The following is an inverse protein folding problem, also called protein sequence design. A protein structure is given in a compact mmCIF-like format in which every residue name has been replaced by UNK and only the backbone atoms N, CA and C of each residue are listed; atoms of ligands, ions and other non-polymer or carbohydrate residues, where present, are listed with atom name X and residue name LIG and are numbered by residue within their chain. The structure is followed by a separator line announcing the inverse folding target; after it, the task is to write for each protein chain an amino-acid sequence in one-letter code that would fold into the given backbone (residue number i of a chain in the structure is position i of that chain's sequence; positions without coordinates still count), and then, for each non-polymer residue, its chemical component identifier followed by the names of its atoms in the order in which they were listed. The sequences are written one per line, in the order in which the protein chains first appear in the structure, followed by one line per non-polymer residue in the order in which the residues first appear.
data_IF_816916983400
#
_entry.id   IF_816916983400
#
_cell.length_a   1.000
_cell.length_b   1.000
_cell.length_c   1.000
_cell.angle_alpha   90.00
_cell.angle_beta   90.00
_cell.angle_gamma   90.00
#
_symmetry.space_group_name_H-M   'P 1'
#
loop_
_entity.id
_entity.type
_entity.pdbx_description
1 polymer ?
#
# COMPACT_ATOMS: atom_id res chain seq x y z
N UNK A 1 22.65 2.33 -7.17
CA UNK A 1 20.77 1.64 -7.62
C UNK A 1 19.95 1.36 -6.44
N UNK A 2 18.81 2.27 -7.15
CA UNK A 2 17.94 1.94 -5.89
C UNK A 2 16.58 1.39 -6.58
N UNK A 3 16.63 0.44 -5.54
CA UNK A 3 15.53 -0.99 -5.16
C UNK A 3 14.56 -0.46 -4.49
N UNK A 4 13.13 -1.34 -5.05
CA UNK A 4 11.92 -1.17 -4.18
C UNK A 4 11.28 -2.62 -3.92
N UNK A 5 10.93 -2.53 -2.61
CA UNK A 5 10.52 -3.86 -2.19
C UNK A 5 9.04 -3.65 -1.62
N UNK A 6 7.97 -4.96 -2.41
CA UNK A 6 6.61 -4.15 -1.55
C UNK A 6 6.50 -5.07 -0.34
N UNK A 7 5.52 -5.15 0.58
CA UNK A 7 5.64 -5.94 1.98
C UNK A 7 4.11 -5.57 2.27
N UNK A 8 3.51 -6.69 2.18
CA UNK A 8 2.26 -6.73 2.41
C UNK A 8 1.50 -7.24 3.87
N UNK A 9 1.06 -6.57 4.93
CA UNK A 9 0.95 -6.98 5.85
C UNK A 9 -0.41 -7.15 6.79
N UNK A 10 -0.84 -7.20 7.83
CA UNK A 10 -1.97 -7.22 7.91
C UNK A 10 -2.48 -6.05 8.48
N UNK A 11 -3.89 -5.56 8.24
CA UNK A 11 -4.32 -4.17 8.81
C UNK A 11 -5.41 -4.12 10.14
N UNK A 12 -4.82 -4.65 11.06
CA UNK A 12 -5.24 -4.43 12.66
C UNK A 12 -5.90 -3.51 13.30
N UNK A 13 -6.05 -2.42 12.01
CA UNK A 13 -6.60 -0.99 12.67
C UNK A 13 -8.03 -0.83 11.27
N UNK A 14 -7.85 -1.81 11.13
CA UNK A 14 -8.68 -1.30 9.76
C UNK A 14 -10.41 -0.98 9.73
N UNK A 15 -10.47 -0.13 9.07
CA UNK A 15 -12.36 0.55 9.90
C UNK A 15 -13.43 0.10 8.46
N UNK A 16 -14.09 -0.61 9.24
CA UNK A 16 -15.22 -1.79 8.36
C UNK A 16 -16.46 -0.86 8.87
N UNK A 17 -16.36 0.29 9.03
CA UNK A 17 -17.66 1.14 9.01
C UNK A 17 -18.59 0.90 7.40
N UNK A 18 -17.72 1.42 6.35
CA UNK A 18 -18.11 1.26 5.01
C UNK A 18 -19.06 0.13 4.67
N UNK A 19 -19.07 -1.00 5.68
CA UNK A 19 -20.04 -2.10 5.27
C UNK A 19 -21.21 -1.75 6.54
N UNK A 20 -21.59 -0.67 7.16
CA UNK A 20 -22.40 -0.45 8.10
C UNK A 20 -23.66 0.50 7.42
N UNK A 21 -23.10 1.01 5.84
CA UNK A 21 -24.70 2.35 5.00
C UNK A 21 -25.45 1.31 4.77
N UNK A 22 -26.18 2.16 4.27
CA UNK A 22 -27.82 1.35 3.97
C UNK A 22 -28.24 1.56 2.83
N UNK A 23 -29.11 0.44 2.48
CA UNK A 23 -29.27 0.63 0.56
C UNK A 23 -29.67 2.20 0.33
N UNK A 24 -30.48 2.91 1.20
CA UNK A 24 -30.99 4.30 0.75
C UNK A 24 -29.47 5.00 0.56
N UNK A 25 -28.57 4.47 0.99
CA UNK A 25 -27.22 5.28 0.85
C UNK A 25 -26.26 5.11 -0.32
N UNK A 26 -26.43 3.75 -0.65
CA UNK A 26 -25.52 3.27 -1.57
C UNK A 26 -26.32 2.30 -2.79
N UNK A 27 -27.39 2.39 -2.66
CA UNK A 27 -28.40 1.26 -3.61
C UNK A 27 -28.93 0.17 -3.21
N UNK A 28 -30.31 -0.22 -3.78
CA UNK A 28 -30.44 -1.32 -3.65
C UNK A 28 -29.67 -2.82 -3.39
N UNK A 29 -29.65 -3.41 -2.19
CA UNK A 29 -28.78 -4.80 -2.26
C UNK A 29 -27.41 -4.69 -1.48
N UNK A 30 -27.18 -3.26 -1.52
CA UNK A 30 -25.80 -2.96 -0.72
C UNK A 30 -26.33 -3.68 1.12
N UNK A 31 -26.90 -3.40 1.56
CA UNK A 31 -27.01 -4.19 2.82
C UNK A 31 -26.68 -5.80 2.99
N UNK A 32 -27.37 -6.27 2.16
CA UNK A 32 -27.06 -7.87 2.13
C UNK A 32 -25.36 -8.40 1.61
N UNK A 33 -25.28 -7.54 0.12
CA UNK A 33 -23.38 -7.33 -0.10
C UNK A 33 -22.70 -7.57 1.15
N UNK A 34 -22.92 -6.32 1.96
CA UNK A 34 -22.32 -6.13 2.83
C UNK A 34 -22.23 -7.13 4.36
N UNK A 35 -23.43 -7.80 4.87
CA UNK A 35 -23.51 -8.79 5.64
C UNK A 35 -23.21 -10.32 4.96
N UNK A 36 -22.94 -10.14 3.88
CA UNK A 36 -22.21 -11.49 2.78
C UNK A 36 -20.95 -11.18 3.43
N UNK A 37 -20.59 -10.16 3.12
CA UNK A 37 -18.78 -9.40 3.09
C UNK A 37 -18.22 -9.79 4.65
N UNK A 38 -19.08 -8.86 5.68
CA UNK A 38 -18.72 -9.38 6.87
C UNK A 38 -18.49 -10.62 7.30
N UNK A 39 -19.47 -11.38 7.22
CA UNK A 39 -19.81 -13.16 7.61
C UNK A 39 -18.81 -13.37 6.89
N UNK A 40 -17.69 -13.60 5.59
CA UNK A 40 -16.84 -14.12 5.02
C UNK A 40 -15.49 -13.33 5.52
N UNK A 41 -15.51 -12.12 6.07
CA UNK A 41 -14.49 -11.90 7.06
C UNK A 41 -14.03 -12.64 8.27
N UNK A 42 -15.62 -12.63 8.48
CA UNK A 42 -15.64 -13.47 9.85
C UNK A 42 -15.04 -15.00 9.79
N UNK A 43 -14.90 -15.19 8.51
CA UNK A 43 -14.88 -17.04 8.58
C UNK A 43 -13.37 -16.63 7.84
N UNK A 44 -12.45 -16.26 8.07
CA UNK A 44 -11.13 -15.93 7.55
C UNK A 44 -10.94 -15.81 5.89
N UNK A 45 -11.89 -15.69 5.03
CA UNK A 45 -11.99 -15.65 3.52
C UNK A 45 -11.07 -14.67 3.07
N UNK A 46 -10.91 -13.35 3.58
CA UNK A 46 -10.30 -12.28 3.49
C UNK A 46 -9.94 -11.55 4.88
N UNK A 47 -9.24 -10.68 4.31
CA UNK A 47 -8.92 -9.65 5.48
C UNK A 47 -8.56 -8.68 4.89
N UNK A 48 -8.82 -6.97 5.73
CA UNK A 48 -7.50 -6.07 5.47
C UNK A 48 -6.21 -6.01 5.57
N UNK A 49 -5.58 -5.51 4.36
CA UNK A 49 -3.94 -5.64 4.21
C UNK A 49 -3.65 -4.26 4.36
N UNK A 50 -2.42 -3.80 4.22
CA UNK A 50 -1.70 -2.62 3.86
C UNK A 50 -0.74 -3.23 2.89
N UNK A 51 -0.21 -2.05 2.09
CA UNK A 51 0.73 -2.17 1.18
C UNK A 51 2.01 -1.27 1.60
N UNK A 52 3.11 -1.22 1.93
CA UNK A 52 4.04 -0.53 1.77
C UNK A 52 5.08 -0.74 0.74
N UNK A 53 5.68 -0.01 -0.04
CA UNK A 53 6.72 -0.03 -0.75
C UNK A 53 7.76 1.20 -0.10
N UNK A 54 9.33 0.11 0.12
CA UNK A 54 10.17 1.00 0.47
C UNK A 54 11.19 0.72 -0.62
N UNK A 55 11.80 1.71 -0.64
CA UNK A 55 13.23 2.13 -1.31
C UNK A 55 14.62 2.13 -0.40
N UNK A 56 15.49 1.52 -1.59
CA UNK A 56 16.69 1.24 -0.79
C UNK A 56 17.61 1.88 -1.85
N UNK A 57 19.24 2.55 -1.54
CA UNK A 57 20.22 2.79 -1.61
C UNK A 57 21.26 2.11 -1.58
N UNK A 58 21.29 0.13 -2.44
CA UNK A 58 22.24 -0.34 -1.74
C UNK A 58 21.50 -1.16 -0.75
N UNK A 59 22.03 -1.13 0.60
CA UNK A 59 21.70 -1.67 1.80
C UNK A 59 20.60 -1.03 2.59
N UNK A 60 21.20 0.52 2.09
CA UNK A 60 19.94 1.68 3.39
C UNK A 60 18.40 1.98 2.51
N UNK A 61 17.78 1.82 3.52
CA UNK A 61 16.51 2.21 3.76
C UNK A 61 16.76 3.92 3.23
N UNK A 62 15.65 4.19 2.31
CA UNK A 62 15.60 5.92 2.12
C UNK A 62 14.65 6.24 2.26
N UNK A 63 12.96 5.70 2.16
CA UNK A 63 12.15 5.99 2.25
C UNK A 63 11.00 4.88 1.99
N UNK A 64 9.75 5.22 2.35
CA UNK A 64 8.84 4.70 2.51
C UNK A 64 7.48 4.79 1.87
N UNK A 65 6.30 4.40 1.27
CA UNK A 65 5.04 4.86 1.40
C UNK A 65 4.25 4.00 1.60
N UNK A 66 2.66 3.96 2.05
CA UNK A 66 1.70 3.02 2.26
C UNK A 66 0.71 3.30 1.84
N UNK A 67 -0.33 2.24 2.13
CA UNK A 67 -1.56 2.21 1.39
C UNK A 67 -2.35 1.10 2.27
N UNK A 68 -3.27 1.68 3.47
CA UNK A 68 -3.73 0.75 4.21
C UNK A 68 -5.13 0.67 4.20
N UNK A 69 -5.90 -0.46 4.14
CA UNK A 69 -7.27 -0.81 4.22
C UNK A 69 -7.74 -1.25 3.01
N UNK A 70 -6.78 -2.09 2.55
CA UNK A 70 -6.72 -2.70 0.80
C UNK A 70 -7.33 -4.01 1.13
N UNK A 71 -8.54 -4.68 0.70
CA UNK A 71 -9.33 -5.95 0.67
C UNK A 71 -8.28 -7.27 0.22
N UNK A 72 -8.11 -7.91 1.11
CA UNK A 72 -6.73 -9.02 0.68
C UNK A 72 -7.20 -9.87 -0.59
N UNK A 73 -8.29 -9.91 -0.96
CA UNK A 73 -9.04 -10.64 -2.21
C UNK A 73 -9.11 -9.79 -3.76
N UNK A 74 -8.44 -8.75 -3.47
CA UNK A 74 -8.30 -7.31 -4.90
C UNK A 74 -8.03 -7.50 -5.98
N UNK A 75 -6.86 -9.30 -5.89
CA UNK A 75 -5.84 -9.44 -6.98
C UNK A 75 -4.88 -8.63 -7.26
N UNK A 76 -3.76 -9.47 -8.16
CA UNK A 76 -2.81 -9.13 -8.04
C UNK A 76 -2.35 -7.90 -9.23
N UNK A 77 -3.24 -7.58 -9.93
CA UNK A 77 -3.61 -6.37 -10.64
C UNK A 77 -3.42 -5.10 -10.12
N UNK A 78 -4.40 -5.24 -9.11
CA UNK A 78 -4.86 -3.75 -8.05
C UNK A 78 -3.53 -3.97 -7.56
N UNK A 79 -2.69 -5.04 -6.97
CA UNK A 79 -1.75 -5.01 -5.63
C UNK A 79 -0.56 -4.24 -6.65
N UNK A 80 -0.60 -4.72 -7.94
CA UNK A 80 0.85 -3.77 -8.67
C UNK A 80 0.58 -2.50 -8.95
N UNK A 81 -0.95 -2.07 -9.38
CA UNK A 81 -1.06 -0.73 -9.91
C UNK A 81 -0.97 0.20 -8.27
N UNK A 82 -1.30 -0.44 -7.18
CA UNK A 82 -1.01 0.48 -6.17
C UNK A 82 1.10 0.31 -5.64
N UNK A 83 1.30 -0.81 -6.14
CA UNK A 83 3.01 -0.90 -6.20
C UNK A 83 3.45 0.59 -7.05
N UNK A 84 3.01 0.77 -8.44
CA UNK A 84 3.33 1.52 -8.79
C UNK A 84 2.99 2.92 -8.61
N UNK A 85 1.73 3.15 -7.66
CA UNK A 85 1.26 4.38 -7.38
C UNK A 85 2.16 5.13 -6.63
N UNK A 86 2.37 3.84 -5.16
CA UNK A 86 3.38 4.44 -4.32
C UNK A 86 5.03 4.50 -4.81
N UNK A 87 5.25 3.65 -5.63
CA UNK A 87 6.46 4.06 -6.40
C UNK A 87 6.50 5.08 -6.95
N UNK A 88 5.87 6.07 -7.84
CA UNK A 88 5.67 7.45 -8.03
C UNK A 88 5.28 8.29 -7.08
N UNK A 89 5.04 8.34 -5.83
CA UNK A 89 4.68 8.78 -4.88
C UNK A 89 5.74 9.04 -3.71
N UNK A 90 7.24 7.92 -4.04
CA UNK A 90 8.03 8.21 -3.43
C UNK A 90 8.90 8.85 -4.73
N UNK A 91 8.62 8.63 -5.40
CA UNK A 91 9.88 9.85 -6.66
C UNK A 91 9.14 10.65 -7.00
N UNK A 92 8.71 10.83 -6.63
CA UNK A 92 7.91 12.24 -7.02
C UNK A 92 7.79 13.64 -5.71
N UNK A 93 7.85 12.69 -4.38
CA UNK A 93 7.60 13.53 -3.23
C UNK A 93 8.55 13.71 -2.50
N UNK A 94 10.10 13.65 -2.77
CA UNK A 94 11.26 13.53 -2.61
C UNK A 94 12.34 14.49 -3.33
N UNK A 95 11.88 15.53 -3.51
CA UNK A 95 13.04 16.21 -4.49
C UNK A 95 13.99 16.52 -3.91
N UNK A 96 14.10 16.44 -2.81
CA UNK A 96 15.23 17.38 -1.71
C UNK A 96 15.76 15.49 -1.41
N UNK A 97 14.89 14.30 -1.45
CA UNK A 97 15.60 13.07 -1.14
C UNK A 97 16.24 12.51 -2.54
N UNK A 98 15.90 12.62 -3.38
CA UNK A 98 16.55 12.38 -4.74
C UNK A 98 17.88 13.33 -4.96
N UNK A 99 18.06 14.54 -4.44
CA UNK A 99 19.20 15.38 -4.26
C UNK A 99 19.94 14.03 -3.23
N UNK A 100 19.43 13.97 -1.94
CA UNK A 100 20.31 13.01 -0.96
C UNK A 100 21.19 12.17 -1.60
N UNK A 101 19.79 11.63 -2.64
CA UNK A 101 20.38 10.19 -2.98
C UNK A 101 21.33 10.09 -3.87
N UNK A 102 21.22 11.07 -5.23
CA UNK A 102 22.41 11.66 -5.85
C UNK A 102 23.81 11.97 -5.25
N UNK A 103 24.06 12.76 -3.81
CA UNK A 103 24.51 12.97 -3.57
C UNK A 103 25.71 11.88 -2.32
N UNK A 104 24.66 11.01 -2.01
CA UNK A 104 24.96 9.87 -1.88
C UNK A 104 25.64 8.42 -2.16
N UNK A 105 25.52 8.83 -3.66
CA UNK A 105 25.86 7.60 -4.62
C UNK A 105 27.06 8.61 -5.24
N UNK A 106 27.22 9.82 -5.58
CA UNK A 106 28.06 10.17 -6.10
C UNK A 106 29.27 10.35 -4.59
N UNK A 107 28.88 10.50 -3.52
CA UNK A 107 29.78 10.27 -2.14
C UNK A 107 30.87 8.71 -2.63
N UNK A 108 29.81 7.67 -2.85
CA UNK A 108 30.29 6.69 -2.97
C UNK A 108 31.13 6.38 -3.80
N UNK A 109 31.25 6.69 -5.22
CA UNK A 109 31.68 6.83 -6.33
C UNK A 109 33.28 7.33 -6.11
N UNK A 110 33.08 8.40 -5.12
CA UNK A 110 34.12 9.38 -5.09
C UNK A 110 35.40 8.72 -4.11
N UNK A 111 34.69 7.68 -3.27
CA UNK A 111 35.77 6.93 -2.17
C UNK A 111 36.48 5.52 -2.43
N UNK A 112 36.16 5.85 -4.24
CA UNK A 112 36.46 4.31 -4.60
C UNK A 112 38.27 4.66 -5.32
#
# INVERSE_FOLDING_TARGET
MITFKRTIVNDDNADFSWLDQTDDEMGDGFEEAARERKEAWGRGEWSMVGIIVTAYAGDQEIGSASLWGIESDSGDDYFNEIEQELKAELTSGFPALANELTAYVNGLEATK
#
